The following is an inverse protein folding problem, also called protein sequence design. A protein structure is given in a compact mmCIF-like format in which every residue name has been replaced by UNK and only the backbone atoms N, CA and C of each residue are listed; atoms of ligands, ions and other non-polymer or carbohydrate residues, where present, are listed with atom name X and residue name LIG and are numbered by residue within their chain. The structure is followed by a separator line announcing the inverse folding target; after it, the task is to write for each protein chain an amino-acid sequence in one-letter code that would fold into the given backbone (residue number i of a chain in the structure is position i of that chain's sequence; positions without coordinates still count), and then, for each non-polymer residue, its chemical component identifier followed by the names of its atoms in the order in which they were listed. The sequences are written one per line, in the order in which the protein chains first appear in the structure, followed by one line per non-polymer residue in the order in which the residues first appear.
data_IF_531019228815
#
_entry.id   IF_531019228815
#
_cell.length_a   1.000
_cell.length_b   1.000
_cell.length_c   1.000
_cell.angle_alpha   90.00
_cell.angle_beta   90.00
_cell.angle_gamma   90.00
#
_symmetry.space_group_name_H-M   'P 1'
#
loop_
_entity.id
_entity.type
_entity.pdbx_description
1 polymer ?
#
# COMPACT_ATOMS: atom_id res chain seq x y z
N UNK A 1 -25.60 -18.00 8.73
CA UNK A 1 -25.38 -17.77 7.06
C UNK A 1 -23.88 -16.75 7.70
N UNK A 2 -22.47 -16.71 7.57
CA UNK A 2 -21.44 -15.63 8.01
C UNK A 2 -22.02 -14.39 7.51
N UNK A 3 -22.81 -13.18 8.28
CA UNK A 3 -22.64 -12.03 7.50
C UNK A 3 -21.60 -11.56 6.98
N UNK A 4 -21.71 -11.40 5.18
CA UNK A 4 -20.40 -10.78 5.04
C UNK A 4 -21.10 -9.14 4.04
N UNK A 5 -20.10 -8.03 4.17
CA UNK A 5 -20.21 -6.58 3.56
C UNK A 5 -19.00 -6.37 2.69
N UNK A 6 -19.60 -5.77 1.77
CA UNK A 6 -19.15 -5.56 0.46
C UNK A 6 -19.03 -3.50 0.84
N UNK A 7 -17.71 -2.89 1.01
CA UNK A 7 -17.21 -1.67 0.67
C UNK A 7 -17.09 -1.33 -0.70
N UNK A 8 -17.39 -0.48 -1.31
CA UNK A 8 -17.22 -0.27 -2.53
C UNK A 8 -17.02 0.99 -2.83
N UNK A 9 -15.88 1.72 -3.74
CA UNK A 9 -15.69 2.63 -4.55
C UNK A 9 -16.18 2.68 -5.51
N UNK A 10 -17.37 3.59 -5.67
CA UNK A 10 -18.30 3.64 -6.87
C UNK A 10 -17.57 4.57 -8.67
N UNK A 11 -16.50 4.75 -7.94
CA UNK A 11 -15.88 5.66 -9.16
C UNK A 11 -14.30 4.29 -9.86
N UNK A 12 -14.24 3.29 -8.97
CA UNK A 12 -13.39 2.17 -9.42
C UNK A 12 -14.07 1.13 -10.26
N UNK A 13 -13.88 0.24 -11.25
CA UNK A 13 -14.38 -0.81 -11.70
C UNK A 13 -13.03 -1.70 -12.20
N UNK A 14 -13.28 -2.89 -12.34
CA UNK A 14 -12.29 -4.06 -13.12
C UNK A 14 -13.44 -5.45 -13.82
N UNK A 15 -12.80 -6.14 -14.05
CA UNK A 15 -13.66 -7.27 -14.67
C UNK A 15 -15.10 -7.39 -15.38
N UNK A 16 -16.11 -7.72 -14.64
CA UNK A 16 -17.26 -7.92 -15.12
C UNK A 16 -18.12 -6.55 -14.40
N UNK A 17 -17.12 -6.15 -13.32
CA UNK A 17 -18.18 -5.33 -12.69
C UNK A 17 -18.28 -5.15 -11.41
N UNK A 18 -19.66 -4.70 -10.60
CA UNK A 18 -19.72 -4.97 -9.53
C UNK A 18 -21.06 -5.91 -9.94
N UNK A 19 -21.57 -6.34 -11.26
CA UNK A 19 -22.99 -7.37 -11.40
C UNK A 19 -21.93 -8.57 -10.94
N UNK A 20 -20.82 -8.72 -11.84
CA UNK A 20 -20.03 -9.79 -11.61
C UNK A 20 -19.72 -10.71 -10.33
N UNK A 21 -19.35 -9.06 -9.25
CA UNK A 21 -19.45 -9.37 -8.00
C UNK A 21 -20.35 -10.04 -7.41
N UNK A 22 -21.65 -9.69 -7.88
CA UNK A 22 -22.89 -9.21 -6.90
C UNK A 22 -23.22 -11.19 -7.49
N UNK A 23 -23.14 -11.61 -8.55
CA UNK A 23 -23.49 -12.79 -9.31
C UNK A 23 -22.55 -14.16 -8.87
N UNK A 24 -21.35 -13.78 -8.18
CA UNK A 24 -20.44 -14.92 -7.77
C UNK A 24 -20.57 -14.69 -6.11
N UNK A 25 -20.90 -13.65 -5.62
CA UNK A 25 -21.26 -13.75 -4.12
C UNK A 25 -22.47 -14.53 -4.21
N UNK A 26 -23.49 -14.85 -4.91
CA UNK A 26 -24.68 -14.98 -4.70
C UNK A 26 -24.63 -16.62 -5.05
N UNK A 27 -24.31 -16.37 -6.00
CA UNK A 27 -23.75 -18.47 -6.17
C UNK A 27 -22.82 -19.19 -5.05
N UNK A 28 -22.20 -18.09 -4.49
CA UNK A 28 -21.86 -18.50 -2.88
C UNK A 28 -22.70 -18.82 -1.82
N UNK A 29 -23.59 -18.43 -2.26
CA UNK A 29 -24.57 -18.24 -1.17
C UNK A 29 -24.95 -16.91 -0.72
N UNK A 30 -24.03 -16.26 -0.81
CA UNK A 30 -24.21 -14.65 0.09
C UNK A 30 -24.95 -13.69 -1.06
N UNK A 31 -26.11 -13.76 -1.19
CA UNK A 31 -27.00 -13.36 -2.18
C UNK A 31 -27.58 -12.09 -2.12
N UNK A 32 -27.05 -11.62 -0.51
CA UNK A 32 -27.56 -10.70 0.18
C UNK A 32 -26.76 -10.11 1.01
N UNK A 33 -25.64 -9.66 0.71
CA UNK A 33 -24.72 -8.82 1.50
C UNK A 33 -24.69 -7.63 2.30
N UNK A 34 -24.56 -7.21 3.22
CA UNK A 34 -24.23 -5.63 3.21
C UNK A 34 -23.45 -4.84 2.35
N UNK A 35 -24.21 -4.05 1.73
CA UNK A 35 -23.67 -3.30 0.76
C UNK A 35 -23.73 -1.59 0.82
N UNK A 36 -21.93 -1.15 0.47
CA UNK A 36 -22.27 0.13 0.98
C UNK A 36 -21.43 0.55 -0.12
N UNK A 37 -21.47 1.62 -0.82
CA UNK A 37 -20.96 2.20 -1.39
C UNK A 37 -20.59 3.30 -1.84
N UNK A 38 -19.60 3.95 -1.80
CA UNK A 38 -19.04 5.31 -1.43
C UNK A 38 -18.52 6.14 -2.86
N UNK A 39 -18.45 7.15 -2.67
CA UNK A 39 -17.71 7.98 -4.05
C UNK A 39 -16.39 8.74 -3.24
N UNK A 40 -15.69 8.75 -2.16
CA UNK A 40 -14.68 9.00 -1.57
C UNK A 40 -14.30 7.87 -0.71
N UNK A 41 -12.58 7.07 -0.99
CA UNK A 41 -11.95 6.51 -0.20
C UNK A 41 -11.75 7.14 1.06
N UNK A 42 -12.35 8.59 1.39
CA UNK A 42 -12.42 8.90 3.21
C UNK A 42 -13.67 8.41 3.68
N UNK A 43 -14.62 8.30 2.77
CA UNK A 43 -15.59 7.99 3.73
C UNK A 43 -16.12 6.11 3.68
N UNK A 44 -15.09 5.36 3.39
CA UNK A 44 -14.63 3.98 3.43
C UNK A 44 -14.97 3.60 5.09
N UNK A 45 -14.12 4.21 5.88
CA UNK A 45 -13.90 4.07 7.72
C UNK A 45 -15.41 3.88 8.31
N UNK A 46 -16.33 4.82 7.69
CA UNK A 46 -17.67 4.78 8.62
C UNK A 46 -18.16 3.41 7.63
N UNK A 47 -18.55 3.33 6.56
CA UNK A 47 -18.96 2.21 5.79
C UNK A 47 -18.69 0.93 6.39
N UNK A 48 -17.67 0.79 7.16
CA UNK A 48 -16.76 -0.44 7.14
C UNK A 48 -17.11 -0.96 9.00
N UNK A 49 -17.10 0.40 10.21
CA UNK A 49 -17.34 0.32 11.49
C UNK A 49 -19.09 0.31 11.17
N UNK A 50 -19.73 0.69 10.14
CA UNK A 50 -21.31 0.42 9.86
C UNK A 50 -21.32 -1.07 9.83
N UNK A 51 -20.79 -1.83 8.84
CA UNK A 51 -20.62 -2.98 8.63
C UNK A 51 -20.74 -3.78 10.00
N UNK A 52 -19.20 -4.20 10.61
CA UNK A 52 -18.63 -4.35 11.84
C UNK A 52 -20.23 -4.32 13.05
N UNK A 53 -20.98 -3.29 12.98
CA UNK A 53 -21.78 -2.92 14.01
C UNK A 53 -23.14 -3.43 13.80
N UNK A 54 -23.32 -3.77 12.31
CA UNK A 54 -24.49 -4.70 11.66
C UNK A 54 -23.85 -6.34 11.47
N UNK A 55 -22.68 -6.51 12.26
CA UNK A 55 -22.32 -8.05 12.61
C UNK A 55 -21.41 -8.50 11.43
N UNK A 56 -20.99 -8.13 10.37
CA UNK A 56 -20.71 -8.96 9.36
C UNK A 56 -18.95 -9.22 10.25
N UNK A 57 -18.90 -10.27 9.84
CA UNK A 57 -17.99 -11.29 9.93
C UNK A 57 -16.55 -11.71 8.65
N UNK A 58 -16.67 -10.70 7.77
CA UNK A 58 -16.33 -10.93 6.13
C UNK A 58 -16.50 -9.36 6.00
N UNK A 59 -15.09 -8.59 5.37
CA UNK A 59 -15.16 -7.32 4.42
C UNK A 59 -14.72 -7.46 3.32
N UNK A 60 -15.30 -7.64 2.40
CA UNK A 60 -14.54 -7.11 1.14
C UNK A 60 -14.55 -5.49 0.35
N UNK A 61 -13.23 -5.54 0.17
CA UNK A 61 -12.74 -3.90 -0.09
C UNK A 61 -12.44 -3.58 -1.80
N UNK A 62 -13.58 -3.36 -2.32
CA UNK A 62 -13.70 -3.24 -3.61
C UNK A 62 -13.19 -1.98 -3.80
N UNK A 63 -11.50 -1.47 -4.11
CA UNK A 63 -10.52 -0.19 -4.65
C UNK A 63 -9.65 -0.56 -4.91
N UNK A 64 -8.87 0.67 -5.07
CA UNK A 64 -7.20 1.10 -4.95
C UNK A 64 -6.65 0.81 -3.47
N UNK A 65 -5.30 0.97 -3.30
CA UNK A 65 -4.53 1.06 -2.04
C UNK A 65 -4.91 2.28 -1.14
N UNK A 66 -5.30 2.93 -1.82
CA UNK A 66 -5.91 4.24 -0.62
C UNK A 66 -6.87 3.89 -0.06
N UNK A 67 -7.86 3.31 -0.92
CA UNK A 67 -9.41 2.55 -0.15
C UNK A 67 -9.38 1.30 0.92
N UNK A 68 -8.09 0.34 0.33
CA UNK A 68 -7.74 -0.64 0.88
C UNK A 68 -7.23 0.09 2.57
N UNK A 69 -6.24 0.41 2.81
CA UNK A 69 -5.10 1.40 3.17
C UNK A 69 -6.24 2.53 4.40
N UNK A 70 -7.25 2.90 4.16
CA UNK A 70 -8.59 2.84 5.13
C UNK A 70 -9.56 1.98 5.77
N UNK A 71 -9.69 1.30 4.75
CA UNK A 71 -10.77 0.17 5.73
C UNK A 71 -9.51 -0.69 6.61
N UNK A 72 -8.76 -0.89 6.19
CA UNK A 72 -7.45 -1.44 6.97
C UNK A 72 -7.35 -0.71 8.32
N UNK A 73 -6.82 0.99 8.38
CA UNK A 73 -7.09 1.25 9.67
C UNK A 73 -8.22 1.48 10.77
N UNK A 74 -9.44 1.43 9.59
CA UNK A 74 -10.83 1.38 10.60
C UNK A 74 -11.19 0.20 11.30
N UNK A 75 -10.36 -1.22 10.45
CA UNK A 75 -10.66 -2.63 11.14
C UNK A 75 -9.38 -2.61 11.83
N UNK A 76 -7.93 -2.02 12.49
CA UNK A 76 -7.54 -2.08 13.14
C UNK A 76 -8.08 -2.81 14.44
N UNK A 77 -6.85 -3.52 15.39
CA UNK A 77 -7.71 -4.62 16.16
C UNK A 77 -9.03 -5.14 16.38
N UNK A 78 -9.64 -5.06 15.36
CA UNK A 78 -10.80 -5.87 14.47
C UNK A 78 -10.67 -7.34 14.75
N UNK A 79 -11.37 -8.33 14.70
CA UNK A 79 -11.31 -9.91 14.61
C UNK A 79 -11.84 -10.03 13.29
N UNK A 80 -12.12 -8.81 12.28
CA UNK A 80 -12.98 -9.13 11.31
C UNK A 80 -11.80 -9.52 10.01
N UNK A 81 -11.66 -10.30 9.28
CA UNK A 81 -10.77 -9.80 8.20
C UNK A 81 -11.06 -9.03 6.89
N UNK A 82 -10.09 -9.22 5.92
CA UNK A 82 -10.20 -8.06 4.68
C UNK A 82 -10.42 -9.02 3.76
N UNK A 83 -11.16 -8.89 2.86
CA UNK A 83 -10.96 -9.78 1.57
C UNK A 83 -10.77 -8.38 0.68
N UNK A 84 -9.66 -7.91 -0.41
CA UNK A 84 -9.16 -7.32 -1.17
C UNK A 84 -9.81 -7.59 -2.35
N UNK A 85 -10.86 -6.50 -3.47
CA UNK A 85 -11.15 -6.85 -4.64
C UNK A 85 -10.59 -5.71 -5.52
N UNK A 86 -8.98 -5.90 -5.50
CA UNK A 86 -8.11 -4.67 -6.66
C UNK A 86 -8.58 -4.09 -7.57
N UNK A 87 -9.46 -3.03 -7.25
CA UNK A 87 -9.64 -2.08 -8.80
C UNK A 87 -9.02 -1.10 -8.75
N UNK A 88 -7.58 -0.75 -8.23
CA UNK A 88 -7.31 -0.02 -8.53
C UNK A 88 -6.21 0.18 -9.68
N UNK A 89 -4.71 1.02 -9.67
CA UNK A 89 -3.66 0.88 -10.99
C UNK A 89 -2.95 0.02 -9.84
N UNK A 90 -2.70 0.32 -8.88
CA UNK A 90 -1.44 0.05 -8.13
C UNK A 90 -1.99 -0.94 -7.45
N UNK A 91 -2.62 -1.37 -6.95
CA UNK A 91 -2.75 -2.73 -6.02
C UNK A 91 -1.69 -3.30 -5.28
N UNK A 92 -0.95 -2.60 -4.83
CA UNK A 92 0.21 -2.40 -4.01
C UNK A 92 0.10 -4.10 -2.91
N UNK A 93 -0.64 -4.01 -1.80
CA UNK A 93 -0.76 -4.99 -1.13
C UNK A 93 -1.18 -6.33 -1.63
N UNK A 94 -2.15 -5.67 -2.58
CA UNK A 94 -2.90 -7.36 -3.15
C UNK A 94 -1.85 -7.86 -3.87
N UNK A 95 -1.31 -7.18 -4.83
CA UNK A 95 -0.19 -7.69 -5.62
C UNK A 95 1.07 -8.99 -4.51
N UNK A 96 1.51 -7.78 -3.88
CA UNK A 96 2.59 -8.43 -2.92
C UNK A 96 2.07 -9.84 -2.05
N UNK A 97 0.51 -9.36 -1.99
CA UNK A 97 -0.05 -10.88 -1.23
C UNK A 97 -0.76 -12.21 -2.17
N UNK A 98 -0.11 -11.86 -3.17
CA UNK A 98 -1.00 -12.64 -4.66
C UNK A 98 -1.97 -12.72 -5.00
N UNK A 99 -3.06 -11.40 -4.57
CA UNK A 99 -4.26 -11.87 -5.25
C UNK A 99 -4.47 -11.28 -6.72
N UNK A 100 -5.23 -11.99 -7.07
CA UNK A 100 -5.50 -11.40 -8.72
C UNK A 100 -6.21 -10.32 -8.98
N UNK A 101 -6.05 -9.91 -10.01
CA UNK A 101 -7.07 -8.95 -10.65
C UNK A 101 -7.94 -9.37 -11.27
N UNK A 102 -8.82 -10.29 -10.98
CA UNK A 102 -10.13 -11.05 -11.14
C UNK A 102 -10.96 -11.12 -10.38
N UNK A 103 -12.57 -11.03 -10.49
CA UNK A 103 -13.91 -10.74 -9.52
C UNK A 103 -13.64 -12.26 -9.01
N UNK A 104 -13.82 -12.77 -9.76
CA UNK A 104 -14.28 -14.51 -9.22
C UNK A 104 -13.15 -15.08 -8.47
N UNK A 105 -12.05 -15.20 -8.91
CA UNK A 105 -10.90 -15.42 -7.96
C UNK A 105 -10.74 -15.04 -6.94
N UNK A 106 -10.68 -13.38 -7.07
CA UNK A 106 -10.38 -12.53 -5.61
C UNK A 106 -11.57 -12.62 -4.62
N UNK A 107 -12.92 -12.67 -5.34
CA UNK A 107 -13.53 -13.29 -4.31
C UNK A 107 -13.60 -14.95 -3.40
N UNK A 108 -13.37 -15.40 -4.23
CA UNK A 108 -13.26 -16.99 -4.12
C UNK A 108 -11.80 -17.28 -2.65
N UNK A 109 -11.17 -16.60 -3.27
CA UNK A 109 -9.95 -16.13 -2.01
C UNK A 109 -10.67 -15.05 -0.58
N UNK A 110 -10.73 -14.50 -0.70
CA UNK A 110 -12.22 -13.74 0.03
C UNK A 110 -13.09 -14.77 0.81
N UNK A 111 -13.71 -15.70 0.55
CA UNK A 111 -14.61 -16.49 1.01
C UNK A 111 -13.91 -17.90 1.53
N UNK A 112 -13.03 -18.26 0.84
CA UNK A 112 -12.69 -19.90 1.26
C UNK A 112 -10.69 -19.59 1.29
N UNK A 113 -10.30 -18.76 0.74
CA UNK A 113 -8.62 -18.37 1.41
C UNK A 113 -8.37 -18.41 2.41
N UNK A 114 -6.69 -18.69 2.86
CA UNK A 114 -6.28 -18.75 3.87
C UNK A 114 -6.37 -16.90 4.85
N UNK A 115 -6.46 -16.73 5.80
CA UNK A 115 -6.21 -16.13 6.66
C UNK A 115 -4.82 -15.56 7.86
N UNK A 116 -4.73 -14.38 6.43
CA UNK A 116 -3.24 -14.23 7.22
C UNK A 116 -2.78 -13.09 8.26
N UNK A 117 -2.34 -13.12 9.32
CA UNK A 117 -2.40 -12.32 10.19
C UNK A 117 -0.82 -10.86 9.63
N UNK A 118 -1.20 -9.72 9.35
CA UNK A 118 -0.08 -8.87 8.94
C UNK A 118 -0.29 -7.18 10.19
N UNK A 119 1.01 -7.26 9.60
CA UNK A 119 1.84 -5.87 10.33
C UNK A 119 1.31 -5.06 9.83
N UNK A 120 1.14 -3.62 10.73
CA UNK A 120 1.03 -2.67 10.06
C UNK A 120 2.01 -1.12 10.09
N UNK A 121 2.71 0.17 9.29
CA UNK A 121 3.37 0.58 9.79
C UNK A 121 2.25 1.84 10.11
N UNK A 122 2.69 2.35 11.41
CA UNK A 122 1.83 3.94 12.07
C UNK A 122 3.25 4.77 12.03
N UNK A 123 2.57 5.33 10.84
CA UNK A 123 3.14 7.34 9.94
C UNK A 123 2.40 7.90 10.89
N UNK A 124 2.66 9.36 11.61
CA UNK A 124 2.11 10.51 12.70
C UNK A 124 1.17 9.81 12.87
N UNK A 125 0.75 8.65 13.19
CA UNK A 125 -1.10 8.23 13.58
C UNK A 125 -1.70 8.02 12.95
N UNK A 126 -1.56 7.13 11.78
CA UNK A 126 -2.33 6.85 10.69
C UNK A 126 -1.23 5.38 9.86
N UNK A 127 -2.02 4.73 9.60
CA UNK A 127 -1.83 3.14 9.98
C UNK A 127 -1.46 3.25 8.08
N UNK A 128 -0.49 2.37 7.54
CA UNK A 128 -0.61 1.65 6.34
C UNK A 128 -0.08 0.57 6.36
N UNK A 129 -0.27 -0.37 5.40
CA UNK A 129 0.13 -2.03 5.02
C UNK A 129 1.08 -1.91 4.11
N UNK A 130 1.65 -1.35 3.25
CA UNK A 130 2.29 -1.26 2.44
C UNK A 130 3.49 -0.61 2.04
N UNK A 131 3.35 0.72 2.01
CA UNK A 131 4.36 1.61 2.04
C UNK A 131 3.99 2.79 3.00
N UNK A 132 5.08 3.91 3.04
CA UNK A 132 5.15 4.94 3.24
C UNK A 132 6.26 5.32 3.04
N UNK A 133 6.26 6.97 2.77
CA UNK A 133 7.33 7.77 2.70
C UNK A 133 7.24 8.94 2.52
N UNK A 134 8.66 9.69 1.95
CA UNK A 134 8.53 11.26 1.64
C UNK A 134 9.44 11.29 0.32
N UNK A 135 9.26 12.45 -1.00
CA UNK A 135 10.06 12.63 -1.50
C UNK A 135 10.52 11.61 -3.05
N UNK A 136 9.13 10.71 -2.57
CA UNK A 136 8.50 9.46 -4.02
C UNK A 136 7.29 10.00 -4.39
N UNK A 137 7.09 11.39 -4.85
CA UNK A 137 5.58 11.73 -5.53
C UNK A 137 5.84 11.45 -7.23
N UNK A 138 6.56 10.77 -7.21
CA UNK A 138 7.12 10.07 -8.44
C UNK A 138 7.16 8.44 -8.77
N UNK A 139 6.96 7.91 -7.75
CA UNK A 139 7.26 6.56 -7.46
C UNK A 139 5.67 5.99 -7.27
N UNK A 140 4.66 6.85 -6.94
CA UNK A 140 3.42 6.73 -6.20
C UNK A 140 2.73 7.04 -6.81
N UNK A 141 2.82 8.34 -7.47
CA UNK A 141 1.75 8.89 -8.25
C UNK A 141 0.99 7.95 -8.79
N UNK A 142 -0.25 7.68 -8.01
CA UNK A 142 -1.27 6.93 -9.03
C UNK A 142 -2.94 7.30 -8.54
N UNK A 143 -2.85 8.04 -8.25
CA UNK A 143 -4.63 8.63 -7.48
C UNK A 143 -4.70 10.02 -7.35
N UNK A 144 -3.98 10.63 -9.01
CA UNK A 144 -5.04 11.80 -9.61
C UNK A 144 -5.24 11.46 -10.96
N UNK A 145 -7.01 11.50 -11.03
CA UNK A 145 -7.59 11.34 -12.37
C UNK A 145 -7.42 10.24 -13.10
N UNK A 146 -7.71 8.88 -13.07
CA UNK A 146 -7.75 7.81 -13.22
C UNK A 146 -8.20 7.54 -14.89
N UNK A 147 -9.21 8.87 -15.91
CA UNK A 147 -9.66 8.56 -17.05
C UNK A 147 -8.68 9.22 -18.19
N UNK A 148 -7.66 9.40 -17.82
CA UNK A 148 -6.39 9.51 -19.04
C UNK A 148 -5.07 8.54 -19.02
N UNK A 149 -5.13 8.30 -17.76
CA UNK A 149 -3.73 6.99 -17.59
C UNK A 149 -4.18 5.73 -18.40
N UNK A 150 -5.35 5.44 -18.73
CA UNK A 150 -5.20 3.94 -19.25
C UNK A 150 -4.85 3.74 -20.61
N UNK A 151 -4.45 4.70 -21.56
CA UNK A 151 -3.81 4.86 -22.98
C UNK A 151 -2.88 5.73 -22.62
N UNK A 152 -1.71 5.62 -21.51
CA UNK A 152 -0.88 6.17 -22.04
C UNK A 152 0.26 5.29 -20.77
N UNK A 153 -0.07 4.34 -20.64
CA UNK A 153 0.76 2.56 -19.80
C UNK A 153 2.27 3.65 -19.39
N UNK A 154 3.35 2.88 -20.32
CA UNK A 154 4.89 3.01 -20.36
C UNK A 154 5.32 4.76 -20.58
N UNK A 155 4.54 5.30 -20.80
CA UNK A 155 5.04 6.98 -21.53
C UNK A 155 4.05 7.43 -19.81
N UNK A 156 3.24 6.90 -19.40
CA UNK A 156 3.26 7.74 -17.66
C UNK A 156 4.05 7.35 -16.96
N UNK A 157 4.47 6.38 -16.69
CA UNK A 157 5.76 5.66 -16.19
C UNK A 157 7.12 6.61 -16.06
N UNK A 158 7.82 7.32 -17.55
CA UNK A 158 8.62 7.78 -18.06
C UNK A 158 8.35 9.47 -17.71
N UNK A 159 6.99 9.78 -17.22
CA UNK A 159 6.79 10.83 -17.10
C UNK A 159 6.76 11.18 -15.35
N UNK A 160 6.54 9.87 -14.64
CA UNK A 160 6.27 10.27 -13.16
C UNK A 160 7.71 9.80 -13.13
N UNK A 161 8.58 9.34 -13.73
CA UNK A 161 10.37 9.08 -13.16
C UNK A 161 10.78 10.56 -13.38
N UNK A 162 10.38 11.44 -14.81
CA UNK A 162 10.97 12.42 -14.75
C UNK A 162 10.92 13.55 -13.89
N UNK A 163 9.77 13.13 -13.25
CA UNK A 163 9.24 14.40 -12.04
C UNK A 163 9.78 14.05 -10.72
N UNK A 164 10.26 12.23 -10.46
CA UNK A 164 11.41 12.10 -9.22
C UNK A 164 12.28 13.19 -9.56
N UNK A 165 13.46 12.69 -10.76
CA UNK A 165 14.49 13.58 -11.14
C UNK A 165 14.84 14.85 -10.54
N UNK A 166 13.34 15.53 -10.41
CA UNK A 166 13.29 16.94 -9.99
C UNK A 166 13.03 16.93 -8.42
N UNK A 167 12.97 15.78 -7.65
CA UNK A 167 13.15 16.08 -6.20
C UNK A 167 14.36 16.72 -5.72
N UNK A 168 14.00 17.64 -4.88
CA UNK A 168 15.70 18.37 -4.59
C UNK A 168 15.61 17.70 -3.26
N UNK A 169 17.19 17.72 -3.58
CA UNK A 169 17.74 16.57 -2.23
C UNK A 169 17.09 17.98 -0.86
N UNK A 170 17.13 16.73 0.43
CA UNK A 170 16.98 17.72 1.87
C UNK A 170 17.45 16.99 2.76
N UNK A 171 18.50 17.92 3.30
CA UNK A 171 19.12 17.43 4.53
C UNK A 171 17.91 16.77 5.55
N UNK A 172 18.53 16.00 6.27
CA UNK A 172 17.62 15.08 7.17
C UNK A 172 18.54 14.15 7.93
N UNK A 173 18.20 13.67 9.01
CA UNK A 173 18.65 12.91 10.27
C UNK A 173 17.55 12.15 10.59
N UNK A 174 17.74 10.39 10.31
CA UNK A 174 16.96 9.65 10.85
C UNK A 174 17.60 8.71 11.82
N UNK A 175 16.56 8.60 12.75
CA UNK A 175 16.83 7.56 13.46
C UNK A 175 15.93 6.08 13.30
N UNK A 176 16.52 5.42 13.82
CA UNK A 176 16.61 3.62 13.61
C UNK A 176 16.28 3.21 14.98
N UNK A 177 15.55 2.74 15.85
CA UNK A 177 15.12 1.69 17.11
C UNK A 177 16.14 3.21 18.49
N UNK A 178 16.11 4.38 18.06
CA UNK A 178 16.66 5.11 18.86
C UNK A 178 18.04 5.89 18.39
N UNK A 179 18.86 5.09 17.46
CA UNK A 179 19.94 5.04 17.08
C UNK A 179 20.08 6.10 15.82
N UNK A 180 21.04 6.99 16.12
CA UNK A 180 21.42 7.92 14.74
C UNK A 180 21.99 7.06 13.41
N UNK A 181 21.13 6.54 12.54
CA UNK A 181 21.46 5.70 11.26
C UNK A 181 22.19 6.90 10.38
N UNK A 182 21.30 7.88 9.71
CA UNK A 182 21.73 8.61 8.51
C UNK A 182 21.67 9.76 9.26
N UNK A 183 22.47 10.70 8.41
CA UNK A 183 22.63 11.86 8.72
C UNK A 183 23.35 12.72 7.63
N UNK A 184 22.61 13.15 6.44
CA UNK A 184 23.09 13.91 4.90
C UNK A 184 22.48 14.32 3.93
N UNK A 185 22.14 14.51 3.24
CA UNK A 185 20.83 15.13 2.37
C UNK A 185 20.71 13.69 1.06
N UNK A 186 19.39 13.68 0.75
CA UNK A 186 18.45 12.71 0.62
C UNK A 186 17.18 13.21 -0.35
N UNK A 187 17.36 12.70 -1.47
CA UNK A 187 15.82 13.30 -2.35
C UNK A 187 14.72 12.24 -1.87
N UNK A 188 15.02 10.71 -1.18
CA UNK A 188 13.67 10.31 -1.15
C UNK A 188 13.84 9.03 0.28
N UNK A 189 13.20 9.53 0.97
CA UNK A 189 12.85 8.18 2.24
C UNK A 189 11.73 7.08 1.65
N UNK A 190 11.88 6.19 1.54
CA UNK A 190 10.78 5.31 1.66
C UNK A 190 11.20 4.01 2.92
N UNK A 191 9.35 3.67 3.59
CA UNK A 191 9.65 2.98 4.49
C UNK A 191 8.65 1.64 4.04
N UNK A 192 9.16 0.69 3.79
CA UNK A 192 8.43 -0.33 3.73
C UNK A 192 7.78 -1.31 4.19
N UNK A 193 6.77 -2.39 4.53
CA UNK A 193 6.35 -3.29 5.20
C UNK A 193 5.83 -4.56 3.89
N UNK A 194 6.10 -4.03 3.19
CA UNK A 194 6.36 -5.19 1.69
C UNK A 194 7.43 -5.04 0.35
N UNK A 195 7.89 -5.45 0.15
CA UNK A 195 9.16 -4.97 -0.64
C UNK A 195 9.16 -4.84 -2.33
N UNK A 196 8.19 -4.48 -2.28
CA UNK A 196 7.63 -4.36 -4.11
C UNK A 196 6.66 -2.85 -4.15
N UNK A 197 7.21 -2.08 -5.39
CA UNK A 197 6.78 -0.97 -5.59
C UNK A 197 5.74 -1.28 -6.95
N UNK A 198 4.88 -0.01 -7.24
CA UNK A 198 3.81 0.03 -8.42
C UNK A 198 4.63 -0.49 -9.54
N UNK A 199 4.90 -1.43 -10.52
CA UNK A 199 5.50 -1.83 -11.82
C UNK A 199 6.18 -3.01 -11.55
N UNK A 200 6.18 -3.87 -10.08
CA UNK A 200 6.56 -4.88 -9.82
C UNK A 200 8.21 -4.18 -9.22
N UNK A 201 8.44 -3.38 -9.34
CA UNK A 201 10.10 -3.04 -8.92
C UNK A 201 10.39 -3.39 -7.50
N UNK A 202 11.21 -4.29 -6.84
CA UNK A 202 11.47 -4.62 -6.31
C UNK A 202 12.70 -3.48 -5.34
N UNK A 203 12.10 -3.16 -4.10
CA UNK A 203 13.00 -2.13 -3.12
C UNK A 203 13.65 -2.94 -2.34
N UNK A 204 13.07 -3.72 -1.89
CA UNK A 204 13.44 -4.22 -0.44
C UNK A 204 13.02 -6.16 -0.81
N UNK A 205 14.33 -6.94 -1.18
CA UNK A 205 14.20 -8.22 -1.42
C UNK A 205 13.67 -9.14 -0.11
N UNK A 206 13.84 -8.67 1.38
CA UNK A 206 13.10 -9.62 2.21
C UNK A 206 12.71 -8.91 3.08
N UNK A 207 11.55 -7.56 2.44
CA UNK A 207 10.02 -7.25 3.17
C UNK A 207 8.88 -8.26 3.54
N UNK A 208 8.85 -8.72 4.77
CA UNK A 208 7.94 -9.14 4.84
C UNK A 208 6.78 -8.88 5.69
N UNK A 209 5.81 -8.66 5.37
CA UNK A 209 4.68 -7.78 5.96
C UNK A 209 4.34 -8.26 7.48
N UNK A 210 4.80 -9.56 8.01
CA UNK A 210 4.55 -10.55 9.17
C UNK A 210 5.91 -10.71 10.31
N UNK A 211 6.81 -10.24 9.97
CA UNK A 211 8.31 -10.04 10.77
C UNK A 211 8.55 -9.27 11.71
N UNK A 212 7.22 -8.44 12.07
CA UNK A 212 7.53 -7.28 13.38
C UNK A 212 8.70 -6.23 13.07
N UNK A 213 8.91 -6.22 11.57
CA UNK A 213 9.81 -4.86 11.14
C UNK A 213 9.19 -4.19 10.14
N UNK A 214 10.23 -3.21 10.12
CA UNK A 214 9.85 -2.19 8.68
C UNK A 214 11.38 -1.77 7.92
N UNK A 215 11.35 -1.94 7.16
CA UNK A 215 12.24 -1.66 5.85
C UNK A 215 12.41 -0.35 5.70
N UNK A 216 13.84 0.28 5.65
CA UNK A 216 13.87 1.67 5.54
C UNK A 216 15.03 1.77 4.55
N UNK A 217 14.77 2.94 3.46
CA UNK A 217 15.23 3.00 2.23
C UNK A 217 15.51 4.63 2.30
N UNK A 218 16.99 4.79 1.68
CA UNK A 218 17.04 6.26 2.23
C UNK A 218 17.83 6.24 0.40
N UNK A 219 16.94 7.04 -0.35
CA UNK A 219 18.03 7.42 -1.85
C UNK A 219 18.74 8.66 -1.69
N UNK A 220 19.76 8.48 -2.33
CA UNK A 220 21.02 9.89 -2.15
C UNK A 220 21.28 10.79 -3.40
N UNK A 221 20.07 9.50 -4.48
CA UNK A 221 20.14 10.38 -6.08
C UNK A 221 20.32 12.20 -5.83
N UNK A 222 21.12 12.83 -6.56
CA UNK A 222 21.09 14.13 -6.53
C UNK A 222 20.73 14.62 -8.08
N UNK A 223 20.40 13.84 -9.10
CA UNK A 223 20.27 14.52 -10.56
C UNK A 223 19.31 13.17 -11.76
N UNK A 224 19.60 13.48 -12.50
CA UNK A 224 18.58 12.48 -13.36
C UNK A 224 19.54 11.15 -13.90
N UNK A 225 20.88 11.05 -14.14
CA UNK A 225 21.29 9.94 -13.96
C UNK A 225 21.73 9.11 -13.09
N UNK A 226 21.75 9.57 -11.65
CA UNK A 226 21.67 8.91 -10.64
C UNK A 226 20.12 8.31 -10.34
N UNK A 227 18.88 8.97 -10.56
CA UNK A 227 18.24 8.07 -10.63
C UNK A 227 17.81 6.83 -11.49
N UNK A 228 17.97 7.40 -12.64
CA UNK A 228 18.07 6.00 -13.95
C UNK A 228 18.92 5.35 -13.39
N UNK A 229 20.09 5.29 -12.57
CA UNK A 229 20.91 4.58 -12.49
C UNK A 229 19.97 3.35 -11.23
N UNK A 230 19.46 4.30 -9.95
CA UNK A 230 18.46 3.74 -9.01
C UNK A 230 17.54 2.80 -9.74
N UNK A 231 16.82 3.16 -10.59
CA UNK A 231 15.58 2.76 -11.31
C UNK A 231 16.03 1.34 -11.95
N UNK A 232 17.22 1.56 -12.44
CA UNK A 232 17.81 0.02 -13.35
C UNK A 232 18.45 -0.99 -12.49
N UNK A 233 19.08 -0.45 -11.10
CA UNK A 233 19.42 -1.19 -10.03
C UNK A 233 18.23 -1.50 -9.64
N UNK A 234 17.37 -1.06 -9.49
CA UNK A 234 15.93 -1.98 -8.43
C UNK A 234 15.53 -2.92 -9.80
N UNK A 235 15.24 -2.71 -10.92
CA UNK A 235 14.72 -3.62 -12.06
C UNK A 235 15.29 -4.71 -12.22
N UNK A 236 16.70 -4.86 -12.00
CA UNK A 236 17.43 -5.81 -12.01
C UNK A 236 17.40 -6.79 -10.84
N UNK A 237 16.85 -5.81 -9.88
CA UNK A 237 16.87 -6.89 -8.24
C UNK A 237 18.02 -6.84 -7.39
N UNK A 238 18.81 -5.42 -8.21
CA UNK A 238 20.27 -5.07 -7.63
C UNK A 238 20.11 -4.27 -6.69
N UNK A 239 19.60 -3.78 -5.81
CA UNK A 239 18.92 -2.74 -5.56
C UNK A 239 19.56 -3.01 -3.68
N UNK A 240 20.10 -4.09 -3.49
CA UNK A 240 21.35 -3.97 -2.76
C UNK A 240 22.65 -3.69 -2.89
N UNK A 241 23.25 -3.74 -4.15
CA UNK A 241 24.44 -2.97 -4.30
C UNK A 241 24.48 -1.69 -4.95
N UNK A 242 23.61 -0.91 -4.78
CA UNK A 242 23.28 0.64 -5.27
C UNK A 242 23.77 1.03 -4.12
N UNK A 243 25.23 1.81 -4.22
CA UNK A 243 25.50 2.70 -3.48
C UNK A 243 24.98 4.55 -3.26
N UNK A 244 23.76 4.25 -4.40
CA UNK A 244 22.70 5.49 -3.72
C UNK A 244 21.80 5.08 -3.24
N UNK A 245 21.21 4.28 -2.67
CA UNK A 245 20.24 3.68 -1.31
C UNK A 245 21.02 2.95 -0.78
N UNK A 246 20.77 3.77 1.02
CA UNK A 246 21.34 3.12 2.29
C UNK A 246 19.95 2.45 2.63
N UNK A 247 20.24 1.00 2.39
CA UNK A 247 18.64 0.25 3.24
C UNK A 247 18.98 0.30 4.86
N UNK A 248 18.33 0.21 5.73
CA UNK A 248 18.11 -0.28 7.46
C UNK A 248 16.94 -0.85 7.52
N UNK A 249 16.54 -1.76 8.36
CA UNK A 249 15.46 -2.27 9.15
C UNK A 249 15.43 -2.62 10.44
N UNK A 250 13.99 -1.96 10.89
CA UNK A 250 13.74 -1.82 12.68
C UNK A 250 12.23 -2.18 13.00
N UNK A 251 12.29 -0.93 14.06
CA UNK A 251 10.85 -1.21 14.93
C UNK A 251 10.26 0.01 14.70
N UNK A 252 11.17 1.00 14.93
CA UNK A 252 10.95 2.62 15.09
C UNK A 252 11.91 3.54 14.29
N UNK A 253 11.08 4.32 13.58
CA UNK A 253 12.22 5.05 12.56
C UNK A 253 11.97 6.97 12.87
N UNK A 254 12.22 7.15 13.27
CA UNK A 254 12.08 8.67 13.32
C UNK A 254 13.19 10.27 12.04
N UNK A 255 12.38 10.28 11.29
CA UNK A 255 12.79 11.35 10.23
C UNK A 255 12.82 12.58 10.85
N UNK A 256 13.96 13.69 10.75
CA UNK A 256 13.58 14.73 10.66
C UNK A 256 14.49 15.76 9.31
N UNK A 257 13.83 16.31 8.77
CA UNK A 257 13.82 17.00 7.63
C UNK A 257 14.16 18.36 8.16
N UNK A 258 15.25 19.09 7.36
CA UNK A 258 14.78 20.63 7.42
C UNK A 258 14.57 21.54 6.48
N UNK A 259 13.39 21.06 5.75
CA UNK A 259 12.41 21.57 4.83
C UNK A 259 11.49 21.05 5.26
N UNK A 260 9.89 21.27 4.72
CA UNK A 260 8.55 20.49 5.25
C UNK A 260 8.73 19.71 3.58
N UNK A 261 8.28 18.80 4.03
CA UNK A 261 7.81 17.87 2.88
C UNK A 261 6.25 16.90 2.60
N UNK A 262 5.59 16.86 1.85
CA UNK A 262 4.77 15.87 1.64
C UNK A 262 5.13 14.52 2.03
N UNK A 263 4.18 13.75 2.63
CA UNK A 263 4.96 12.36 2.79
C UNK A 263 3.01 11.47 2.11
N UNK A 264 3.35 10.04 2.04
CA UNK A 264 2.37 9.38 1.38
C UNK A 264 2.71 8.49 2.27
N UNK A 265 1.09 7.79 2.35
CA UNK A 265 0.91 6.60 3.25
C UNK A 265 0.43 5.73 2.08
N UNK A 266 0.43 4.18 1.25
CA UNK A 266 -0.01 3.74 0.29
C UNK A 266 -0.87 4.16 -0.74
N UNK A 267 -0.13 4.97 -1.72
CA UNK A 267 -0.19 5.58 -2.52
C UNK A 267 -0.90 7.34 -2.47
N UNK A 268 -1.40 7.68 -0.69
CA UNK A 268 -2.34 8.77 -0.69
C UNK A 268 -1.15 9.85 0.12
N UNK A 269 -1.30 10.70 -1.03
CA UNK A 269 -0.57 11.81 -0.19
C UNK A 269 -1.00 12.34 0.99
N UNK A 270 -0.36 13.06 2.15
CA UNK A 270 -0.57 13.87 3.34
C UNK A 270 0.04 14.92 3.45
N UNK A 271 -0.24 16.55 4.57
CA UNK A 271 0.18 17.23 4.80
C UNK A 271 1.96 17.61 4.62
N UNK A 272 2.08 18.43 4.20
CA UNK A 272 3.69 18.96 4.63
C UNK A 272 3.90 18.67 5.59
N UNK A 273 5.17 18.16 6.53
CA UNK A 273 5.32 17.74 7.86
C UNK A 273 7.41 18.28 7.51
N UNK A 274 7.75 18.10 8.61
CA UNK A 274 9.30 18.16 8.89
C UNK A 274 9.92 17.00 10.20
N UNK A 275 8.99 16.15 10.03
CA UNK A 275 9.00 15.11 10.89
C UNK A 275 8.44 14.02 10.59
N UNK A 276 8.14 12.97 10.15
CA UNK A 276 7.62 11.13 9.99
C UNK A 276 8.34 10.57 11.70
N UNK A 277 7.30 10.16 12.32
CA UNK A 277 7.35 9.16 13.02
C UNK A 277 6.82 7.63 12.98
N UNK A 278 7.62 6.93 12.69
CA UNK A 278 6.96 5.76 12.49
C UNK A 278 7.46 4.33 13.16
N UNK A 279 6.40 3.34 13.60
CA UNK A 279 6.58 2.60 14.33
C UNK A 279 5.50 1.23 13.47
N UNK A 280 5.97 0.09 13.76
CA UNK A 280 5.49 -1.09 13.51
C UNK A 280 4.25 -1.60 14.75
N UNK A 281 3.06 -1.77 14.44
CA UNK A 281 2.34 -2.86 14.94
C UNK A 281 2.01 -3.70 14.64
N UNK A 282 2.50 -5.06 15.56
CA UNK A 282 3.03 -6.07 14.65
C UNK A 282 1.22 -6.65 14.94
N UNK A 283 1.27 -8.05 14.29
CA UNK A 283 -0.24 -8.76 14.05
C UNK A 283 -1.64 -7.79 14.40
N UNK A 284 -1.77 -6.54 13.38
CA UNK A 284 -2.88 -5.96 13.65
C UNK A 284 -3.78 -5.59 12.61
N UNK A 285 -3.75 -6.66 11.86
CA UNK A 285 -4.87 -6.81 10.88
C UNK A 285 -4.79 -8.44 9.93
N UNK A 286 -5.97 -8.98 9.84
CA UNK A 286 -6.20 -10.04 9.23
C UNK A 286 -6.46 -9.81 7.54
N UNK A 287 -6.15 -10.46 6.73
CA UNK A 287 -6.63 -10.49 5.47
C UNK A 287 -6.54 -11.51 4.53
N UNK A 288 -7.54 -11.76 4.55
CA UNK A 288 -7.75 -13.43 3.41
C UNK A 288 -7.10 -13.25 1.80
N UNK A 289 -5.73 -14.25 2.04
CA UNK A 289 -4.95 -14.30 0.73
C UNK A 289 -4.88 -15.61 0.21
N UNK A 290 -4.71 -16.24 -1.26
CA UNK A 290 -5.04 -17.19 -1.67
C UNK A 290 -3.89 -18.48 -0.74
N UNK A 291 -4.91 -19.37 -0.78
CA UNK A 291 -4.49 -20.91 -0.05
C UNK A 291 -2.94 -21.15 -0.83
N UNK A 292 -1.76 -21.16 0.09
CA UNK A 292 -0.34 -21.64 -1.08
C UNK A 292 -0.38 -23.12 -0.90
N UNK A 293 -0.74 -23.29 -1.78
CA UNK A 293 -0.42 -24.68 -2.69
C UNK A 293 0.63 -25.20 -2.12
N UNK A 294 0.59 -26.31 -0.68
CA UNK A 294 1.38 -26.77 -0.71
C UNK A 294 2.73 -27.52 -1.40
N UNK A 295 3.93 -27.28 -1.51
CA UNK A 295 5.16 -27.57 -2.10
C UNK A 295 5.11 -28.81 -2.72
#
# INVERSE_FOLDING_TARGET
MTVVAVVIHAGKTFGGGLEELRKVLAEAGHSKPLWYEVRKSREAPKAVRKAVKQGAKLVFVWGGDGMVQRCIDALHGSEVPIAILPAGTGNLLATSLGIPKDVAEATEIGLHGEHRTLDLGVMNGERFAAMAGTGFDAIMVNDTDSDEKEKLGRVAYLRSSLKAMRAKSVRMRIRLDGEVWFRGKASCVLIGNIGTVTGGLEVFADASPSDGELDLGVVTAKNAWQWVRVFSEMAMGRSDESHLIEKGRGKRIDVKLKRKRIYELDGGARPRTRRLKVRIEAGSITICVPTTAAP
#
